data_IF_005953753912
#
_entry.id   IF_005953753912
#
_cell.length_a   1.000
_cell.length_b   1.000
_cell.length_c   1.000
_cell.angle_alpha   90.00
_cell.angle_beta   90.00
_cell.angle_gamma   90.00
#
_symmetry.space_group_name_H-M   'P 1'
#
loop_
_entity.id
_entity.type
_entity.pdbx_description
1 polymer ?
#
# COMPACT_ATOMS: atom_id res chain seq x y z
N UNK A 1 33.43 8.10 -29.26
CA UNK A 1 32.98 8.07 -28.03
C UNK A 1 31.54 8.98 -28.00
N UNK A 2 30.40 8.68 -28.51
CA UNK A 2 28.99 8.78 -28.63
C UNK A 2 28.34 7.20 -27.28
N UNK A 3 28.86 6.34 -28.08
CA UNK A 3 28.46 5.02 -27.47
C UNK A 3 28.73 4.52 -25.76
N UNK A 4 29.60 4.93 -25.42
CA UNK A 4 29.94 5.56 -23.91
C UNK A 4 29.20 6.14 -23.09
N UNK A 5 28.73 7.59 -23.30
CA UNK A 5 27.88 8.31 -23.03
C UNK A 5 26.35 7.65 -22.69
N UNK A 6 25.80 6.92 -23.72
CA UNK A 6 24.46 6.21 -23.57
C UNK A 6 24.29 5.52 -22.92
N UNK A 7 25.44 4.61 -22.64
CA UNK A 7 25.37 3.24 -21.84
C UNK A 7 25.25 4.06 -20.41
N UNK A 8 26.05 5.05 -20.00
CA UNK A 8 25.73 5.39 -18.57
C UNK A 8 24.56 5.88 -18.22
N UNK A 9 23.34 6.55 -19.26
CA UNK A 9 22.61 7.41 -19.12
C UNK A 9 21.38 5.80 -18.94
N UNK A 10 21.45 4.79 -19.44
CA UNK A 10 21.00 3.70 -19.43
C UNK A 10 21.00 3.14 -17.96
N UNK A 11 22.39 2.85 -17.60
CA UNK A 11 22.67 2.44 -16.22
C UNK A 11 22.24 3.15 -15.21
N UNK A 12 22.03 4.33 -15.05
CA UNK A 12 21.48 5.10 -14.42
C UNK A 12 19.68 5.04 -14.38
N UNK A 13 19.27 4.71 -15.31
CA UNK A 13 17.97 4.51 -15.44
C UNK A 13 17.79 3.51 -14.46
N UNK A 14 18.16 2.34 -15.29
CA UNK A 14 18.24 0.98 -14.04
C UNK A 14 18.17 0.85 -12.85
N UNK A 15 19.15 1.68 -12.38
CA UNK A 15 19.62 2.01 -11.03
C UNK A 15 18.26 2.44 -10.16
N UNK A 16 17.78 3.85 -10.57
CA UNK A 16 16.62 4.25 -10.49
C UNK A 16 14.97 3.55 -10.38
N UNK A 17 15.11 2.77 -11.40
CA UNK A 17 13.64 1.85 -12.03
C UNK A 17 14.46 0.87 -10.40
N UNK A 18 15.22 0.18 -9.84
CA UNK A 18 15.22 -0.99 -8.98
C UNK A 18 15.40 -0.07 -7.54
N UNK A 19 15.74 1.17 -7.59
CA UNK A 19 15.41 1.90 -6.29
C UNK A 19 14.02 2.29 -6.35
N UNK A 20 13.44 2.33 -7.30
CA UNK A 20 11.19 2.46 -7.17
C UNK A 20 10.86 1.60 -6.73
N UNK A 21 11.36 0.13 -7.45
CA UNK A 21 10.66 -0.95 -7.15
C UNK A 21 11.04 -1.31 -5.94
N UNK A 22 12.08 -1.56 -5.27
CA UNK A 22 12.43 -2.15 -3.89
C UNK A 22 12.38 -1.20 -2.91
N UNK A 23 11.76 0.23 -3.06
CA UNK A 23 10.81 0.85 -2.52
C UNK A 23 9.42 0.25 -2.52
N UNK A 24 8.70 0.10 -3.54
CA UNK A 24 6.94 -0.42 -3.73
C UNK A 24 6.70 -1.67 -2.60
N UNK A 25 8.05 -2.46 -2.78
CA UNK A 25 8.20 -3.95 -1.65
C UNK A 25 8.40 -3.56 -0.68
N UNK A 26 9.20 -2.44 -0.27
CA UNK A 26 9.44 -1.93 1.40
C UNK A 26 7.88 -1.22 2.15
N UNK A 27 6.98 -1.27 0.81
CA UNK A 27 5.88 -0.43 1.76
C UNK A 27 4.81 -1.54 2.97
N UNK A 28 4.91 -0.64 3.81
CA UNK A 28 4.21 -1.36 5.27
C UNK A 28 2.62 -0.97 5.36
N UNK A 29 2.18 -2.36 5.99
CA UNK A 29 0.56 -1.65 5.87
C UNK A 29 -0.27 -0.82 6.98
N UNK A 30 -0.10 0.49 6.49
CA UNK A 30 -0.53 1.53 7.85
C UNK A 30 -1.55 1.23 8.46
N UNK A 31 -1.93 1.28 9.67
CA UNK A 31 -3.29 0.46 10.26
C UNK A 31 -3.46 1.74 11.18
N UNK A 32 -4.63 2.55 11.20
CA UNK A 32 -4.96 3.93 12.22
C UNK A 32 -6.40 3.87 12.91
N UNK A 33 -6.32 3.50 14.07
CA UNK A 33 -8.02 3.85 14.78
C UNK A 33 -8.69 5.16 14.20
N UNK A 34 -10.00 4.93 13.63
CA UNK A 34 -10.75 5.97 13.43
C UNK A 34 -11.40 6.45 14.77
N UNK A 35 -11.92 5.26 15.84
CA UNK A 35 -12.54 5.31 16.34
C UNK A 35 -12.72 4.39 17.40
N UNK A 36 -12.63 4.42 18.83
CA UNK A 36 -12.85 2.73 20.01
C UNK A 36 -13.47 3.68 20.55
N UNK A 37 -15.00 2.34 21.22
CA UNK A 37 -15.47 2.94 22.00
C UNK A 37 -15.17 2.63 23.50
N UNK A 38 -15.40 3.19 24.59
CA UNK A 38 -14.83 3.13 26.28
C UNK A 38 -14.69 1.65 26.69
N UNK A 39 -15.84 1.19 26.09
CA UNK A 39 -15.85 -0.31 26.51
C UNK A 39 -15.57 -0.96 25.91
N UNK A 40 -15.04 -2.33 25.49
CA UNK A 40 -14.91 -3.22 24.58
C UNK A 40 -14.22 -4.35 25.19
N UNK A 41 -14.67 -5.13 25.54
CA UNK A 41 -14.14 -6.06 26.48
C UNK A 41 -13.94 -7.58 25.72
N UNK A 42 -14.09 -7.38 24.55
CA UNK A 42 -13.62 -8.77 23.69
C UNK A 42 -13.15 -7.86 22.50
N UNK A 43 -11.97 -7.92 22.02
CA UNK A 43 -11.20 -7.83 20.59
C UNK A 43 -10.91 -9.29 19.94
N UNK A 44 -10.99 -8.97 18.46
CA UNK A 44 -10.54 -9.76 17.26
C UNK A 44 -9.34 -10.66 17.39
N UNK A 45 -9.71 -12.08 17.16
CA UNK A 45 -8.04 -12.72 17.44
C UNK A 45 -8.23 -13.57 15.71
N UNK A 46 -7.59 -14.27 15.72
CA UNK A 46 -7.25 -15.28 14.67
C UNK A 46 -7.91 -16.39 14.72
N UNK A 47 -8.48 -16.70 13.68
CA UNK A 47 -10.15 -17.78 13.46
C UNK A 47 -10.90 -17.51 13.83
N UNK A 48 -11.00 -15.66 14.22
CA UNK A 48 -12.53 -15.12 14.80
C UNK A 48 -13.46 -14.74 13.11
N UNK A 49 -14.67 -15.48 13.11
CA UNK A 49 -15.43 -14.63 11.74
C UNK A 49 -15.85 -13.41 12.40
N UNK A 50 -15.59 -12.32 11.09
CA UNK A 50 -16.16 -10.81 11.31
C UNK A 50 -16.61 -10.77 10.66
N UNK A 51 -18.26 -9.79 10.28
CA UNK A 51 -18.96 -8.94 9.82
C UNK A 51 -18.80 -7.36 9.65
N UNK A 52 -18.50 -6.69 8.37
CA UNK A 52 -17.84 -5.46 8.61
C UNK A 52 -18.30 -4.35 7.44
N UNK A 53 -18.71 -3.38 7.62
CA UNK A 53 -18.84 -2.54 6.81
C UNK A 53 -17.30 -2.01 6.35
N UNK A 54 -17.09 -2.20 5.16
CA UNK A 54 -15.87 -1.32 4.55
C UNK A 54 -16.26 -0.44 3.05
N UNK A 55 -14.96 0.10 2.96
CA UNK A 55 -14.81 0.96 1.64
C UNK A 55 -13.07 0.67 1.29
N UNK A 56 -13.05 0.63 0.14
CA UNK A 56 -12.11 0.10 -0.90
C UNK A 56 -12.12 1.32 -1.11
N UNK A 57 -10.88 2.32 -1.59
CA UNK A 57 -10.18 3.40 -2.63
C UNK A 57 -9.21 3.58 -2.60
N UNK A 58 -8.14 3.65 -4.00
CA UNK A 58 -7.18 3.77 -4.13
C UNK A 58 -6.56 4.88 -3.89
N UNK A 59 -5.38 5.02 -4.27
CA UNK A 59 -4.40 6.29 -3.75
C UNK A 59 -5.12 7.87 -4.26
N UNK A 60 -5.80 7.92 -5.27
CA UNK A 60 -6.11 9.22 -5.39
C UNK A 60 -7.59 9.36 -4.99
N UNK A 61 -7.81 8.59 -3.96
CA UNK A 61 -9.32 8.39 -3.46
C UNK A 61 -10.74 7.82 -4.61
N UNK A 62 -10.27 7.43 -5.87
CA UNK A 62 -11.39 6.76 -6.43
C UNK A 62 -11.68 5.42 -5.59
N UNK A 63 -12.70 5.38 -5.39
CA UNK A 63 -13.84 4.33 -4.85
C UNK A 63 -13.46 3.08 -5.82
N UNK A 64 -13.36 1.98 -5.51
CA UNK A 64 -13.55 0.74 -6.21
C UNK A 64 -14.13 -0.44 -5.91
N UNK A 65 -14.56 -0.28 -4.52
CA UNK A 65 -15.29 -1.41 -3.47
C UNK A 65 -16.43 -1.09 -2.43
N UNK A 66 -17.24 -1.38 -1.98
CA UNK A 66 -17.49 -1.10 -0.66
C UNK A 66 -18.98 -2.13 -0.28
N UNK A 67 -18.98 -2.56 0.93
CA UNK A 67 -20.07 -3.52 1.71
C UNK A 67 -21.02 -2.54 1.51
N UNK A 68 -21.56 -1.74 0.62
CA UNK A 68 -22.94 -0.78 0.79
C UNK A 68 -23.83 -1.96 -0.34
N UNK A 69 -24.43 -2.27 -0.10
CA UNK A 69 -26.07 -2.18 -1.15
C UNK A 69 -26.37 -0.96 -1.40
#
# INVERSE_FOLDING_TARGET
>A
MCQSSTQYLIFIFAYITFISILRVYAADLKVDVQYAPEVCDRKSKSGDMLTMHYTGTLQDGTKFDSSCV
#
